data_IF_412717908082
#
_entry.id   IF_412717908082
#
_cell.length_a   1.000
_cell.length_b   1.000
_cell.length_c   1.000
_cell.angle_alpha   90.00
_cell.angle_beta   90.00
_cell.angle_gamma   90.00
#
_symmetry.space_group_name_H-M   'P 1'
#
loop_
_entity.id
_entity.type
_entity.pdbx_description
1 polymer ?
#
# COMPACT_ATOMS: atom_id res chain seq x y z
N UNK A 1 -12.47 29.93 -51.66
CA UNK A 1 -12.19 28.80 -51.23
C UNK A 1 -10.79 29.27 -50.99
N UNK A 2 -10.50 28.42 -49.61
CA UNK A 2 -9.20 29.16 -49.16
C UNK A 2 -7.77 28.88 -49.51
N UNK A 3 -6.83 29.97 -49.63
CA UNK A 3 -5.56 30.06 -49.80
C UNK A 3 -4.85 29.04 -49.46
N UNK A 4 -3.91 28.22 -49.56
CA UNK A 4 -2.65 27.45 -49.17
C UNK A 4 -2.15 27.97 -48.15
N UNK A 5 -1.90 27.39 -47.15
CA UNK A 5 -1.42 28.15 -45.86
C UNK A 5 0.06 27.97 -46.77
N UNK A 6 0.98 29.22 -46.91
CA UNK A 6 2.31 29.06 -46.78
C UNK A 6 2.71 28.50 -45.81
N UNK A 7 4.10 27.70 -46.86
CA UNK A 7 5.05 26.81 -45.91
C UNK A 7 5.71 27.58 -44.75
N UNK A 8 5.38 27.77 -43.68
CA UNK A 8 6.47 28.55 -42.57
C UNK A 8 7.93 27.71 -42.75
N UNK A 9 8.40 28.70 -43.47
CA UNK A 9 10.00 28.56 -43.27
C UNK A 9 10.33 27.95 -41.84
N UNK A 10 11.14 27.05 -41.58
CA UNK A 10 10.99 26.68 -40.35
C UNK A 10 12.35 27.93 -39.67
N UNK A 11 12.07 28.58 -38.23
CA UNK A 11 12.94 29.68 -37.59
C UNK A 11 14.19 29.06 -37.63
N UNK A 12 15.35 29.65 -38.77
CA UNK A 12 16.71 29.54 -38.52
C UNK A 12 17.19 29.56 -36.36
N UNK A 13 17.87 28.29 -36.50
CA UNK A 13 18.68 27.89 -35.53
C UNK A 13 19.76 29.05 -35.22
N UNK A 14 19.58 29.64 -33.74
CA UNK A 14 20.88 30.42 -33.70
C UNK A 14 21.95 29.34 -32.59
N UNK A 15 23.20 29.41 -32.85
CA UNK A 15 24.21 29.05 -31.30
C UNK A 15 24.10 29.50 -30.34
N UNK A 16 23.97 28.49 -29.36
CA UNK A 16 23.92 28.91 -28.06
C UNK A 16 25.06 29.57 -27.61
N UNK A 17 26.05 30.09 -27.54
CA UNK A 17 27.27 30.74 -27.06
C UNK A 17 27.34 32.48 -28.29
N UNK A 18 27.52 32.42 -29.30
CA UNK A 18 27.77 33.23 -30.26
C UNK A 18 26.71 33.77 -30.90
N UNK A 19 25.42 33.21 -30.72
CA UNK A 19 24.14 33.97 -31.74
C UNK A 19 24.69 33.33 -33.34
N UNK A 20 25.30 33.06 -33.65
CA UNK A 20 25.61 32.92 -35.46
C UNK A 20 24.58 31.89 -35.77
N UNK A 21 23.43 32.53 -36.77
CA UNK A 21 22.98 31.48 -37.41
C UNK A 21 23.40 30.43 -37.81
N UNK A 22 22.67 29.08 -37.51
CA UNK A 22 23.24 27.61 -37.74
C UNK A 22 22.72 27.36 -38.83
N UNK A 23 23.30 26.99 -40.26
CA UNK A 23 22.58 25.83 -41.28
C UNK A 23 21.83 25.16 -40.69
N UNK A 24 20.44 24.67 -41.24
CA UNK A 24 19.21 23.72 -40.88
C UNK A 24 19.94 22.81 -41.41
N UNK A 25 20.14 21.56 -40.68
CA UNK A 25 20.08 20.82 -40.90
C UNK A 25 18.68 19.88 -40.26
N UNK A 26 18.13 18.85 -41.28
CA UNK A 26 16.68 18.10 -40.79
C UNK A 26 17.34 16.79 -39.90
N UNK A 27 18.29 16.62 -39.94
CA UNK A 27 18.90 15.17 -39.69
C UNK A 27 20.01 15.35 -38.06
N UNK A 28 19.99 16.87 -37.87
CA UNK A 28 20.49 17.36 -36.46
C UNK A 28 20.54 17.94 -36.47
N UNK A 29 19.73 19.06 -35.02
CA UNK A 29 19.67 19.91 -34.67
C UNK A 29 21.03 20.13 -34.15
N UNK A 30 21.65 20.95 -34.59
CA UNK A 30 22.64 21.70 -33.90
C UNK A 30 22.80 22.52 -33.03
N UNK A 31 23.10 22.66 -32.15
CA UNK A 31 23.37 23.46 -31.13
C UNK A 31 24.12 24.83 -30.80
N UNK A 32 25.33 24.64 -31.61
CA UNK A 32 26.60 25.35 -31.65
C UNK A 32 26.86 25.40 -32.98
N UNK A 33 27.63 26.50 -33.59
CA UNK A 33 28.36 26.73 -34.37
C UNK A 33 30.06 25.86 -34.61
N UNK A 34 30.39 25.54 -36.06
CA UNK A 34 31.63 24.95 -35.85
C UNK A 34 33.18 25.44 -35.56
N UNK A 35 33.10 26.86 -34.79
CA UNK A 35 34.09 27.63 -34.12
C UNK A 35 34.74 26.69 -33.06
N UNK A 36 36.10 26.97 -32.70
CA UNK A 36 36.19 25.82 -31.43
C UNK A 36 36.20 26.87 -30.20
N UNK A 37 36.41 28.07 -30.26
CA UNK A 37 35.84 28.73 -29.07
C UNK A 37 34.83 28.59 -29.03
N UNK A 38 33.32 28.57 -29.65
CA UNK A 38 32.11 28.14 -28.61
C UNK A 38 31.83 26.66 -28.60
N UNK A 39 32.47 25.86 -29.06
CA UNK A 39 32.53 24.42 -28.57
C UNK A 39 32.97 24.97 -26.99
N UNK A 40 34.20 25.05 -27.12
CA UNK A 40 35.28 25.51 -26.23
C UNK A 40 34.90 25.41 -24.69
N UNK A 41 34.10 27.17 -24.92
CA UNK A 41 33.46 27.79 -23.90
C UNK A 41 32.10 27.14 -23.43
N UNK A 42 30.95 26.24 -24.08
CA UNK A 42 30.11 25.07 -24.24
C UNK A 42 30.53 24.77 -22.91
N UNK A 43 32.07 23.86 -23.33
CA UNK A 43 32.37 22.89 -22.43
C UNK A 43 32.50 23.25 -21.00
N UNK A 44 33.15 24.59 -21.03
CA UNK A 44 33.33 24.77 -19.55
C UNK A 44 32.03 25.44 -18.97
N UNK A 45 31.28 25.73 -19.52
CA UNK A 45 29.79 25.72 -19.05
C UNK A 45 28.91 24.69 -18.67
N UNK A 46 29.17 23.31 -19.28
CA UNK A 46 28.66 22.25 -19.06
C UNK A 46 29.96 21.96 -17.92
N UNK A 47 30.89 21.82 -17.40
CA UNK A 47 31.74 21.34 -16.33
C UNK A 47 31.33 22.27 -15.33
N UNK A 48 30.99 22.86 -15.05
CA UNK A 48 30.36 24.06 -14.42
C UNK A 48 29.58 24.16 -13.69
N UNK A 49 28.03 23.20 -14.89
CA UNK A 49 26.75 23.02 -14.04
C UNK A 49 26.38 24.14 -14.67
N UNK A 50 26.37 24.98 -15.56
CA UNK A 50 25.83 26.70 -15.62
C UNK A 50 24.83 26.43 -16.92
N UNK A 51 24.74 25.17 -17.86
CA UNK A 51 23.58 24.67 -19.05
C UNK A 51 22.51 24.08 -18.03
N UNK A 52 21.46 24.29 -18.68
CA UNK A 52 20.18 23.77 -18.60
C UNK A 52 20.61 21.95 -18.63
N UNK A 53 20.27 21.59 -17.66
CA UNK A 53 19.84 20.24 -17.30
C UNK A 53 19.27 19.59 -18.58
N UNK A 54 18.13 19.94 -19.15
CA UNK A 54 17.10 19.77 -20.05
C UNK A 54 17.11 20.16 -21.17
N UNK A 55 17.64 21.51 -21.49
CA UNK A 55 17.86 21.93 -23.02
C UNK A 55 19.10 22.45 -23.14
N UNK A 56 20.11 21.99 -22.37
CA UNK A 56 21.12 22.32 -22.80
C UNK A 56 21.85 24.34 -23.15
N UNK A 57 20.39 24.75 -22.53
CA UNK A 57 20.79 26.69 -22.59
C UNK A 57 22.12 27.28 -21.90
N UNK A 58 22.67 28.12 -21.95
CA UNK A 58 23.42 28.80 -20.68
C UNK A 58 22.23 28.98 -20.28
N UNK A 59 22.50 28.86 -18.36
CA UNK A 59 21.69 29.55 -17.12
C UNK A 59 22.09 30.73 -17.51
N UNK A 60 21.20 31.99 -16.65
CA UNK A 60 21.55 33.02 -16.01
C UNK A 60 21.94 32.65 -14.60
N UNK A 61 22.70 33.46 -14.16
CA UNK A 61 22.78 33.76 -12.52
C UNK A 61 21.61 33.08 -11.93
N UNK A 62 20.30 33.66 -11.97
CA UNK A 62 18.92 33.13 -10.83
C UNK A 62 18.09 31.92 -11.29
N UNK A 63 18.83 31.16 -12.65
CA UNK A 63 18.71 29.84 -12.88
C UNK A 63 19.65 28.64 -12.44
N UNK A 64 20.74 29.25 -11.95
CA UNK A 64 21.99 28.03 -11.90
C UNK A 64 21.20 27.86 -10.47
N UNK A 65 20.51 28.13 -9.56
CA UNK A 65 20.52 27.12 -8.25
C UNK A 65 19.46 25.60 -8.54
N UNK A 66 18.64 25.53 -9.66
CA UNK A 66 17.75 24.84 -10.06
C UNK A 66 18.21 24.34 -11.06
N UNK A 67 19.75 24.62 -11.62
CA UNK A 67 19.88 23.97 -12.86
C UNK A 67 19.15 23.62 -14.19
N UNK A 68 18.21 24.56 -14.39
CA UNK A 68 16.78 24.33 -15.58
C UNK A 68 16.33 26.15 -16.39
N UNK A 69 16.58 25.84 -17.01
CA UNK A 69 15.94 27.30 -17.74
C UNK A 69 14.43 27.85 -17.27
N UNK A 70 14.44 28.85 -17.42
CA UNK A 70 12.64 29.41 -17.12
C UNK A 70 11.26 28.75 -18.00
N UNK A 71 12.21 28.58 -19.19
CA UNK A 71 11.38 27.66 -20.26
C UNK A 71 9.99 26.78 -19.73
N UNK A 72 8.88 26.86 -19.78
CA UNK A 72 7.91 26.04 -19.27
C UNK A 72 7.88 24.78 -19.96
N UNK A 73 8.36 23.77 -20.84
CA UNK A 73 8.55 22.90 -21.19
C UNK A 73 10.04 22.47 -20.14
N UNK A 74 10.68 22.85 -19.90
CA UNK A 74 12.52 22.72 -19.49
C UNK A 74 11.71 22.73 -18.15
N UNK A 75 10.84 23.21 -17.61
CA UNK A 75 10.39 23.10 -15.71
C UNK A 75 9.49 21.79 -15.35
N UNK A 76 8.76 21.87 -16.60
CA UNK A 76 8.00 20.25 -16.59
C UNK A 76 8.96 19.36 -16.69
N UNK A 77 9.96 19.32 -17.32
CA UNK A 77 10.40 18.40 -17.73
C UNK A 77 11.27 18.05 -16.20
N UNK A 78 12.06 18.67 -15.88
CA UNK A 78 12.84 19.09 -14.66
C UNK A 78 11.73 18.57 -13.44
N UNK A 79 10.47 19.07 -13.11
CA UNK A 79 9.90 18.13 -12.31
C UNK A 79 9.32 16.88 -12.42
N UNK A 80 9.48 16.40 -13.61
CA UNK A 80 9.05 15.35 -13.98
C UNK A 80 10.64 13.94 -13.83
N UNK A 81 11.67 14.09 -14.30
CA UNK A 81 12.68 13.79 -14.04
C UNK A 81 13.07 13.84 -12.65
N UNK A 82 12.91 14.70 -11.70
CA UNK A 82 12.87 14.58 -10.33
C UNK A 82 11.68 13.67 -9.75
N UNK A 83 10.79 13.78 -10.20
CA UNK A 83 9.99 12.85 -9.26
C UNK A 83 10.05 11.61 -9.68
N UNK A 84 10.91 10.62 -10.86
CA UNK A 84 11.30 10.02 -11.61
C UNK A 84 12.51 8.91 -10.52
N UNK A 85 13.00 10.34 -10.80
CA UNK A 85 14.64 10.14 -9.70
C UNK A 85 14.15 9.74 -8.68
N UNK A 86 13.17 10.38 -7.26
CA UNK A 86 12.92 10.04 -6.61
C UNK A 86 12.03 9.01 -6.15
N UNK A 87 11.20 8.14 -7.27
CA UNK A 87 10.28 7.24 -7.19
C UNK A 87 11.25 6.02 -7.17
N UNK A 88 12.85 6.11 -8.12
CA UNK A 88 13.62 5.30 -8.12
C UNK A 88 14.58 4.95 -6.95
N UNK A 89 14.64 6.24 -6.17
CA UNK A 89 15.51 6.07 -4.87
C UNK A 89 15.22 5.62 -4.13
N UNK A 90 13.75 5.60 -3.75
CA UNK A 90 12.59 5.45 -2.69
C UNK A 90 12.09 3.71 -3.09
N UNK A 91 12.13 3.32 -4.21
CA UNK A 91 11.88 2.36 -4.75
C UNK A 91 13.20 1.04 -4.23
N UNK A 92 14.61 1.75 -4.25
CA UNK A 92 15.63 1.18 -4.32
C UNK A 92 15.59 1.07 -2.79
N UNK A 93 15.33 1.95 -1.73
CA UNK A 93 15.43 1.88 -0.67
C UNK A 93 14.31 0.84 0.48
N UNK A 94 13.00 0.68 -0.44
CA UNK A 94 11.88 0.04 -0.20
C UNK A 94 12.86 -1.17 -0.51
N UNK A 95 13.09 -1.77 -1.48
CA UNK A 95 13.65 -2.98 -1.80
C UNK A 95 15.31 -3.40 -0.71
N UNK A 96 15.77 -2.87 0.01
CA UNK A 96 16.69 -3.01 0.80
C UNK A 96 16.48 -3.43 2.02
N UNK A 97 15.37 -2.16 2.47
CA UNK A 97 14.43 -2.68 3.33
C UNK A 97 13.82 -4.22 3.93
N UNK A 98 13.22 -4.51 2.60
CA UNK A 98 12.28 -5.64 2.27
C UNK A 98 13.39 -6.66 2.48
N UNK A 99 14.24 -6.70 1.64
CA UNK A 99 15.77 -7.83 1.85
C UNK A 99 16.16 -8.14 3.13
N UNK A 100 16.40 -6.60 4.07
CA UNK A 100 16.70 -7.42 5.60
C UNK A 100 15.71 -7.68 6.32
N UNK A 101 14.56 -6.98 6.24
CA UNK A 101 13.28 -7.83 6.69
C UNK A 101 13.45 -9.51 6.95
N UNK A 102 13.61 -10.23 5.65
CA UNK A 102 13.58 -11.31 5.16
C UNK A 102 15.25 -12.21 5.46
N UNK A 103 15.84 -11.60 5.62
CA UNK A 103 17.57 -11.73 6.18
C UNK A 103 17.11 -11.75 7.68
N UNK A 104 16.66 -11.19 8.46
CA UNK A 104 16.56 -11.28 9.68
C UNK A 104 15.36 -11.55 10.37
N UNK A 105 14.10 -12.26 9.73
CA UNK A 105 13.11 -13.18 10.17
C UNK A 105 13.57 -14.83 9.32
N UNK A 106 14.62 -15.02 8.57
CA UNK A 106 15.17 -16.36 8.46
C UNK A 106 15.82 -16.67 9.32
N UNK A 107 16.89 -15.10 9.98
CA UNK A 107 17.78 -15.74 10.81
C UNK A 107 16.99 -16.20 12.65
N UNK A 108 16.40 -15.14 12.79
CA UNK A 108 15.38 -15.52 14.05
C UNK A 108 14.71 -16.64 14.31
N UNK A 109 13.90 -17.53 12.70
CA UNK A 109 12.95 -18.40 12.51
C UNK A 109 14.13 -19.83 12.91
N UNK A 110 15.71 -19.75 12.51
CA UNK A 110 16.52 -20.48 12.22
C UNK A 110 16.98 -20.81 13.92
N UNK A 111 16.75 -19.57 14.73
CA UNK A 111 17.64 -19.93 16.16
C UNK A 111 16.37 -19.91 17.01
N UNK A 112 15.08 -19.98 16.46
CA UNK A 112 14.24 -19.85 17.72
C UNK A 112 13.54 -22.17 17.49
N UNK A 113 13.89 -22.19 16.16
CA UNK A 113 13.75 -23.97 15.11
C UNK A 113 14.69 -24.37 16.32
N UNK A 114 15.94 -24.12 15.98
CA UNK A 114 17.46 -24.44 17.12
C UNK A 114 17.64 -24.77 18.34
N UNK A 115 16.74 -23.76 18.79
CA UNK A 115 16.37 -23.49 20.47
C UNK A 115 14.86 -25.02 20.84
N UNK A 116 14.55 -25.36 19.82
CA UNK A 116 13.61 -26.40 20.41
C UNK A 116 13.66 -27.74 19.51
N UNK A 117 15.02 -27.79 19.28
CA UNK A 117 15.56 -28.83 19.05
C UNK A 117 14.98 -29.42 17.38
N UNK A 118 14.59 -28.44 16.59
CA UNK A 118 13.77 -28.73 15.58
C UNK A 118 15.00 -28.74 14.21
N UNK A 119 15.81 -29.90 13.85
CA UNK A 119 16.28 -29.87 12.37
C UNK A 119 15.50 -29.90 11.27
N UNK A 120 16.10 -29.17 10.02
CA UNK A 120 15.37 -28.73 8.99
C UNK A 120 14.45 -27.77 9.26
N UNK A 121 14.90 -26.21 9.20
CA UNK A 121 14.01 -25.44 9.18
C UNK A 121 13.14 -25.18 8.33
N UNK A 122 13.41 -25.86 6.96
CA UNK A 122 12.11 -25.60 6.02
C UNK A 122 11.03 -26.20 6.05
N UNK A 123 10.88 -27.42 7.48
CA UNK A 123 9.42 -27.92 7.67
C UNK A 123 8.59 -26.80 8.09
N UNK A 124 9.28 -25.23 8.34
CA UNK A 124 8.55 -24.39 8.51
C UNK A 124 8.50 -23.01 7.81
N UNK A 125 7.90 -23.47 6.70
CA UNK A 125 7.74 -22.64 5.87
C UNK A 125 8.17 -20.75 6.33
N UNK A 126 8.75 -20.05 5.94
CA UNK A 126 9.14 -18.79 6.87
C UNK A 126 8.20 -17.70 5.61
N UNK A 127 7.23 -17.04 6.32
CA UNK A 127 5.97 -15.77 5.81
C UNK A 127 6.27 -14.69 6.56
N UNK A 128 6.72 -13.95 5.70
CA UNK A 128 6.61 -12.45 6.18
C UNK A 128 5.88 -11.89 5.89
N UNK A 129 4.87 -11.05 6.71
CA UNK A 129 4.04 -9.73 6.26
C UNK A 129 3.86 -8.90 6.74
N UNK A 130 3.26 -7.39 5.97
CA UNK A 130 3.49 -6.24 6.79
C UNK A 130 2.94 -6.26 8.23
N UNK A 131 2.96 -4.95 9.22
CA UNK A 131 2.57 -5.18 10.24
C UNK A 131 1.69 -3.75 10.18
N UNK A 132 0.49 -3.47 10.90
CA UNK A 132 0.17 -2.26 11.45
C UNK A 132 1.02 -1.97 13.01
N UNK A 133 1.99 -0.84 12.75
CA UNK A 133 2.43 -0.35 13.70
C UNK A 133 1.61 0.82 14.53
N UNK A 134 0.38 1.31 13.82
CA UNK A 134 -0.44 2.60 13.98
C UNK A 134 -1.05 1.98 15.40
N UNK A 135 -1.34 2.61 16.17
CA UNK A 135 -1.58 2.36 17.87
C UNK A 135 -2.99 2.44 17.91
N UNK A 136 -4.08 1.46 18.97
CA UNK A 136 -5.46 1.53 19.33
C UNK A 136 -5.69 3.06 19.89
N UNK A 137 -6.41 3.51 19.56
CA UNK A 137 -6.89 4.77 20.13
C UNK A 137 -8.30 4.83 20.45
N UNK A 138 -9.06 5.98 20.87
CA UNK A 138 -10.23 6.28 21.30
C UNK A 138 -11.15 5.93 19.65
N UNK A 139 -12.47 5.59 19.22
CA UNK A 139 -12.77 5.88 17.67
C UNK A 139 -13.73 7.54 18.11
N UNK A 140 -13.01 8.13 17.21
CA UNK A 140 -13.93 9.31 17.01
C UNK A 140 -15.08 9.42 16.99
N UNK A 141 -16.36 9.75 17.55
CA UNK A 141 -17.41 10.79 17.04
C UNK A 141 -17.18 11.15 16.03
N UNK A 142 -17.82 11.89 15.31
CA UNK A 142 -17.78 12.09 13.58
C UNK A 142 -17.18 10.89 12.67
N UNK A 143 -16.75 9.84 13.31
CA UNK A 143 -16.41 8.91 12.46
C UNK A 143 -17.30 7.73 12.63
N UNK A 144 -17.39 7.73 14.16
CA UNK A 144 -19.04 6.44 13.98
C UNK A 144 -20.34 7.14 13.15
N UNK A 145 -20.46 8.50 13.40
CA UNK A 145 -21.03 9.35 12.50
C UNK A 145 -21.44 9.42 11.10
N UNK A 146 -19.99 9.51 10.25
CA UNK A 146 -19.78 9.31 8.87
C UNK A 146 -20.25 7.27 8.83
N UNK A 147 -19.92 6.59 9.91
CA UNK A 147 -20.05 5.00 9.21
C UNK A 147 -21.74 5.03 9.54
N UNK A 148 -22.89 5.71 10.71
CA UNK A 148 -23.94 5.41 10.60
C UNK A 148 -24.62 5.84 9.54
N UNK A 149 -24.15 7.12 9.11
CA UNK A 149 -25.15 7.43 7.73
C UNK A 149 -24.62 6.30 6.89
N UNK A 150 -23.49 6.19 6.45
CA UNK A 150 -22.65 5.14 5.29
C UNK A 150 -23.72 3.73 5.44
N UNK A 151 -23.89 3.18 6.51
CA UNK A 151 -24.40 1.81 7.07
C UNK A 151 -25.96 2.30 6.49
N UNK A 152 -26.59 3.06 6.69
CA UNK A 152 -27.99 3.17 7.18
C UNK A 152 -28.79 3.33 5.85
N UNK A 153 -27.45 4.18 4.69
CA UNK A 153 -28.23 4.49 3.05
C UNK A 153 -27.98 3.14 2.92
N UNK A 154 -27.24 1.70 3.12
CA UNK A 154 -26.80 0.74 2.56
C UNK A 154 -27.70 -0.02 2.41
N UNK A 155 -28.31 0.23 4.06
CA UNK A 155 -29.54 -0.84 4.95
C UNK A 155 -30.96 -0.33 4.11
N UNK A 156 -30.90 0.80 3.64
CA UNK A 156 -32.41 1.38 2.84
C UNK A 156 -32.42 0.56 1.77
N UNK A 157 -31.07 0.66 0.74
CA UNK A 157 -30.94 -0.10 -0.38
C UNK A 157 -31.19 -1.33 -0.47
N UNK A 158 -30.73 -2.30 0.82
CA UNK A 158 -30.77 -3.74 1.17
C UNK A 158 -32.12 -4.41 1.36
N UNK A 159 -32.90 -2.78 1.63
CA UNK A 159 -34.48 -3.19 2.05
C UNK A 159 -35.61 -2.67 0.85
N UNK A 160 -34.74 -1.69 0.15
CA UNK A 160 -35.76 -1.61 -1.32
C UNK A 160 -36.00 -2.90 -2.03
N UNK A 161 -37.47 -3.09 -2.43
CA UNK A 161 -37.99 -3.80 -3.42
C UNK A 161 -37.89 -4.01 -4.50
N UNK A 162 -37.27 -2.96 -4.49
CA UNK A 162 -36.67 -2.19 -6.48
C UNK A 162 -35.81 -3.61 -7.04
N UNK A 163 -35.80 -4.07 -8.17
CA UNK A 163 -34.53 -4.78 -8.51
C UNK A 163 -33.44 -4.05 -8.49
N UNK A 164 -32.46 -4.73 -7.80
CA UNK A 164 -31.41 -4.56 -8.10
C UNK A 164 -30.55 -4.24 -9.31
N UNK A 165 -30.00 -2.71 -9.48
CA UNK A 165 -29.49 -2.50 -10.75
C UNK A 165 -28.55 -4.14 -11.69
N UNK A 166 -29.01 -4.39 -12.60
CA UNK A 166 -28.67 -5.59 -13.39
C UNK A 166 -27.06 -5.98 -13.56
N UNK A 167 -26.01 -4.89 -13.27
CA UNK A 167 -24.80 -5.04 -13.29
C UNK A 167 -24.47 -4.42 -11.80
N UNK A 168 -23.74 -5.47 -11.33
CA UNK A 168 -22.97 -5.29 -10.52
C UNK A 168 -22.05 -4.27 -10.28
N UNK A 169 -21.26 -2.87 -9.51
CA UNK A 169 -20.28 -2.40 -9.58
C UNK A 169 -19.09 -3.34 -10.01
N UNK A 170 -18.53 -3.06 -11.35
CA UNK A 170 -17.49 -3.51 -11.83
C UNK A 170 -16.19 -4.14 -10.64
N UNK A 171 -16.50 -4.95 -9.95
CA UNK A 171 -15.42 -5.12 -8.93
C UNK A 171 -13.92 -5.61 -9.86
N UNK A 172 -12.99 -4.40 -9.28
CA UNK A 172 -11.65 -4.97 -10.00
C UNK A 172 -11.06 -6.36 -9.76
N UNK A 173 -11.79 -7.72 -9.75
CA UNK A 173 -11.69 -9.05 -9.87
C UNK A 173 -10.33 -9.26 -10.63
N UNK A 174 -9.24 -9.05 -9.94
CA UNK A 174 -7.75 -9.39 -10.44
C UNK A 174 -7.79 -10.80 -10.25
N UNK A 175 -8.82 -11.84 -9.74
CA UNK A 175 -8.74 -13.24 -9.94
C UNK A 175 -9.70 -13.65 -10.33
N UNK A 176 -9.26 -14.96 -11.10
CA UNK A 176 -10.23 -15.72 -12.03
C UNK A 176 -11.33 -16.43 -10.90
N UNK A 177 -12.61 -16.39 -11.81
CA UNK A 177 -13.79 -17.54 -10.67
C UNK A 177 -13.34 -18.61 -11.05
N UNK A 178 -12.52 -19.64 -10.25
CA UNK A 178 -12.29 -20.74 -10.18
C UNK A 178 -12.53 -20.63 -8.62
N UNK A 179 -13.60 -21.31 -7.96
CA UNK A 179 -13.71 -21.35 -6.89
C UNK A 179 -12.52 -22.34 -6.44
N UNK A 180 -11.22 -21.71 -5.93
CA UNK A 180 -10.59 -22.37 -5.25
C UNK A 180 -11.03 -23.37 -3.98
N UNK A 181 -10.68 -24.91 -3.58
CA UNK A 181 -11.81 -25.41 -2.97
C UNK A 181 -11.06 -24.69 -1.19
N UNK A 182 -12.12 -24.14 -0.86
CA UNK A 182 -12.13 -23.58 0.50
C UNK A 182 -11.41 -24.82 1.50
N UNK A 183 -10.03 -23.77 2.12
CA UNK A 183 -9.05 -24.96 2.72
C UNK A 183 -9.88 -25.68 4.05
N UNK A 184 -8.73 -26.11 4.13
CA UNK A 184 -9.41 -27.39 5.13
C UNK A 184 -9.48 -26.60 6.61
N UNK A 185 -10.25 -27.42 7.33
CA UNK A 185 -10.55 -26.73 8.52
C UNK A 185 -9.32 -26.58 9.76
N UNK A 186 -8.34 -27.20 9.06
CA UNK A 186 -6.90 -26.63 10.06
C UNK A 186 -6.46 -25.71 9.63
N UNK A 187 -5.99 -26.02 7.55
CA UNK A 187 -5.14 -25.10 7.05
C UNK A 187 -5.90 -23.35 7.54
N UNK A 188 -7.42 -23.35 7.51
CA UNK A 188 -8.44 -22.29 7.63
C UNK A 188 -7.75 -21.67 8.77
N UNK A 189 -7.52 -22.33 10.33
CA UNK A 189 -7.19 -21.80 11.55
C UNK A 189 -6.30 -21.54 11.38
N UNK A 190 -4.63 -22.01 10.62
CA UNK A 190 -3.59 -21.26 10.52
C UNK A 190 -3.64 -19.70 9.99
N UNK A 191 -3.89 -19.69 9.10
CA UNK A 191 -4.42 -18.86 7.61
C UNK A 191 -4.99 -17.45 9.01
N UNK A 192 -6.16 -17.92 9.61
CA UNK A 192 -6.76 -16.87 10.64
C UNK A 192 -6.22 -16.26 11.50
N UNK A 193 -5.14 -17.36 11.77
CA UNK A 193 -4.29 -16.91 13.22
C UNK A 193 -3.06 -15.99 12.49
N UNK A 194 -2.71 -16.54 11.83
CA UNK A 194 -1.68 -15.75 10.61
C UNK A 194 -2.58 -14.11 10.01
N UNK A 195 -3.19 -14.24 9.90
CA UNK A 195 -4.24 -12.86 9.68
C UNK A 195 -4.44 -11.85 10.99
N UNK A 196 -4.50 -12.51 11.79
CA UNK A 196 -4.32 -12.02 13.22
C UNK A 196 -3.22 -10.82 13.44
N UNK A 197 -1.97 -11.71 13.25
CA UNK A 197 -0.79 -11.17 13.44
C UNK A 197 -0.56 -9.85 12.69
N UNK A 198 -0.61 -9.43 11.51
CA UNK A 198 -0.53 -8.33 10.86
C UNK A 198 -1.08 -7.23 11.36
N UNK A 199 -2.21 -7.09 12.42
CA UNK A 199 -3.10 -6.97 12.44
C UNK A 199 -4.07 -5.96 11.54
N UNK A 200 -4.67 -6.53 10.82
CA UNK A 200 -5.36 -6.27 9.89
C UNK A 200 -4.66 -5.10 8.97
N UNK A 201 -3.47 -5.18 8.86
CA UNK A 201 -2.77 -4.21 7.18
C UNK A 201 -3.78 -4.30 6.14
N UNK A 202 -4.91 -5.09 5.79
CA UNK A 202 -5.41 -5.01 4.44
C UNK A 202 -6.40 -4.62 5.21
N UNK A 203 -6.88 -4.40 6.44
CA UNK A 203 -8.47 -3.59 6.74
C UNK A 203 -7.92 -2.55 6.75
N UNK A 204 -7.13 -1.59 6.68
CA UNK A 204 -6.80 -0.10 6.53
C UNK A 204 -7.69 0.50 5.47
N UNK A 205 -7.66 0.23 4.32
CA UNK A 205 -8.62 0.42 3.07
C UNK A 205 -9.96 0.59 3.93
N UNK A 206 -10.54 -0.30 4.89
CA UNK A 206 -12.17 -0.08 5.45
C UNK A 206 -12.43 0.94 5.73
N UNK A 207 -11.41 1.46 6.22
CA UNK A 207 -11.90 3.36 6.97
C UNK A 207 -13.25 3.63 7.71
N UNK A 208 -14.32 4.67 7.22
CA UNK A 208 -15.34 4.53 7.82
C UNK A 208 -16.29 4.01 7.19
N UNK A 209 -16.31 2.49 5.85
CA UNK A 209 -17.14 2.15 5.16
C UNK A 209 -17.22 0.10 5.51
N UNK A 210 -16.03 -0.04 6.10
CA UNK A 210 -15.66 -1.27 6.75
C UNK A 210 -16.15 -2.44 5.51
N UNK A 211 -16.00 -1.86 4.44
CA UNK A 211 -16.27 -2.96 2.84
C UNK A 211 -17.73 -3.59 2.43
N UNK A 212 -18.16 -2.42 3.45
CA UNK A 212 -19.90 -3.16 3.68
C UNK A 212 -20.67 -2.67 2.21
N UNK A 213 -21.46 -3.64 1.79
CA UNK A 213 -21.93 -3.27 0.43
C UNK A 213 -23.49 -3.53 0.84
N UNK A 214 -24.17 -3.55 -0.43
CA UNK A 214 -25.89 -3.47 -0.52
C UNK A 214 -25.75 -5.16 -0.21
N UNK A 215 -24.88 -5.82 -1.31
CA UNK A 215 -24.95 -8.15 -1.11
C UNK A 215 -24.83 -8.23 0.50
N UNK A 216 -23.51 -7.28 0.74
CA UNK A 216 -23.80 -8.14 2.17
C UNK A 216 -24.97 -8.05 2.87
N UNK A 217 -25.10 -6.91 3.09
CA UNK A 217 -26.90 -6.56 3.87
C UNK A 217 -28.07 -7.42 3.29
N UNK A 218 -27.88 -7.50 1.57
CA UNK A 218 -29.24 -8.37 1.39
C UNK A 218 -29.05 -10.01 2.05
N UNK A 219 -27.63 -10.71 1.74
CA UNK A 219 -27.17 -11.79 2.58
C UNK A 219 -27.07 -11.56 4.40
N UNK A 220 -27.18 -10.84 4.66
CA UNK A 220 -27.53 -10.90 5.70
C UNK A 220 -29.22 -11.02 6.69
N UNK A 221 -29.66 -9.80 5.91
CA UNK A 221 -31.14 -10.42 6.01
C UNK A 221 -31.62 -11.54 5.45
N UNK A 222 -31.39 -12.18 4.51
CA UNK A 222 -31.76 -13.45 3.83
C UNK A 222 -31.45 -14.34 4.76
N UNK A 223 -30.54 -14.53 5.96
CA UNK A 223 -30.12 -15.25 7.10
C UNK A 223 -31.21 -14.68 8.14
N UNK A 224 -31.56 -13.45 8.71
CA UNK A 224 -32.00 -12.62 9.55
C UNK A 224 -33.44 -12.32 9.38
N UNK A 225 -34.72 -12.98 8.26
CA UNK A 225 -35.86 -12.57 8.21
C UNK A 225 -36.66 -11.76 9.65
N UNK A 226 -36.51 -12.19 10.54
CA UNK A 226 -37.22 -11.45 11.85
C UNK A 226 -36.63 -10.09 11.77
N UNK A 227 -35.44 -9.42 11.52
CA UNK A 227 -34.78 -8.26 11.61
C UNK A 227 -35.40 -7.12 10.50
N UNK A 228 -36.14 -5.84 11.10
CA UNK A 228 -36.53 -5.07 10.22
C UNK A 228 -35.25 -3.98 10.23
N UNK A 229 -35.07 -2.98 9.18
CA UNK A 229 -34.20 -1.96 8.71
C UNK A 229 -33.29 -1.60 10.08
N UNK A 230 -34.36 -0.99 11.07
CA UNK A 230 -33.68 -0.45 12.45
C UNK A 230 -32.71 -1.19 13.18
N UNK A 231 -33.23 -3.05 13.49
CA UNK A 231 -32.71 -3.93 13.81
C UNK A 231 -31.13 -4.42 13.44
N UNK A 232 -31.19 -4.18 11.88
CA UNK A 232 -29.93 -4.57 11.37
C UNK A 232 -29.20 -3.89 11.37
N UNK A 233 -29.45 -2.27 11.19
CA UNK A 233 -28.69 -1.10 11.32
C UNK A 233 -28.07 -0.97 13.12
N UNK A 234 -28.71 -1.58 13.73
CA UNK A 234 -28.46 -1.44 15.18
C UNK A 234 -27.39 -2.35 15.39
N UNK A 235 -27.66 -3.82 14.99
CA UNK A 235 -26.93 -4.93 14.86
C UNK A 235 -25.34 -4.89 14.80
N UNK A 236 -25.02 -4.22 13.12
CA UNK A 236 -24.04 -3.70 13.00
C UNK A 236 -23.29 -2.43 14.23
N UNK A 237 -23.73 -1.27 14.49
CA UNK A 237 -23.30 -0.52 15.12
C UNK A 237 -22.97 -1.12 16.43
N UNK A 238 -23.99 -2.19 16.98
CA UNK A 238 -23.03 -2.65 18.08
C UNK A 238 -21.94 -3.21 18.30
N UNK A 239 -21.65 -3.75 17.43
CA UNK A 239 -20.19 -4.29 16.86
C UNK A 239 -19.31 -3.27 16.99
N UNK A 240 -19.39 -2.09 16.73
CA UNK A 240 -18.39 -0.57 16.98
C UNK A 240 -17.95 -0.67 18.23
N UNK A 241 -16.65 -1.02 18.64
CA UNK A 241 -15.91 -0.82 19.73
C UNK A 241 -15.91 0.92 19.88
N UNK A 242 -15.40 1.16 21.16
CA UNK A 242 -15.19 2.42 21.75
C UNK A 242 -13.46 2.68 21.50
N UNK A 243 -12.99 1.71 21.25
CA UNK A 243 -11.38 1.94 20.67
C UNK A 243 -11.13 1.15 19.34
N UNK A 244 -10.57 1.42 18.37
CA UNK A 244 -9.77 1.01 17.14
C UNK A 244 -9.04 1.61 16.82
N UNK A 245 -7.92 0.48 15.83
CA UNK A 245 -6.89 0.48 15.07
C UNK A 245 -6.83 2.34 14.77
N UNK A 246 -6.05 2.83 14.54
CA UNK A 246 -5.91 4.27 13.93
C UNK A 246 -6.05 3.93 12.29
N UNK A 247 -6.52 4.69 11.48
CA UNK A 247 -6.02 4.53 10.27
C UNK A 247 -6.69 3.18 9.54
N UNK A 248 -7.76 2.63 10.27
CA UNK A 248 -8.24 1.20 10.07
C UNK A 248 -10.03 0.84 10.12
N UNK A 249 -9.83 0.34 9.53
CA UNK A 249 -11.87 -0.08 9.55
C UNK A 249 -11.97 0.19 10.97
N UNK A 250 -13.25 0.86 10.79
CA UNK A 250 -13.87 0.42 12.63
C UNK A 250 -14.64 -0.56 13.30
N UNK A 251 -14.19 -1.58 12.53
CA UNK A 251 -14.76 -2.90 13.19
C UNK A 251 -13.13 -3.60 13.60
N UNK A 252 -11.81 -3.41 13.41
CA UNK A 252 -10.95 -3.49 13.87
C UNK A 252 -10.15 -3.12 14.97
N UNK A 253 -10.68 -3.92 16.06
CA UNK A 253 -10.13 -3.92 17.24
C UNK A 253 -8.92 -4.75 17.74
N UNK A 254 -8.67 -4.44 19.19
CA UNK A 254 -7.27 -5.07 19.80
C UNK A 254 -7.45 -6.69 19.65
N UNK A 255 -8.55 -7.17 19.73
CA UNK A 255 -8.73 -8.67 19.59
C UNK A 255 -9.02 -8.97 17.84
N UNK A 256 -9.08 -8.32 17.21
CA UNK A 256 -9.12 -8.35 15.82
C UNK A 256 -10.63 -7.90 15.11
N UNK A 257 -11.24 -8.22 14.12
CA UNK A 257 -12.41 -8.27 13.42
C UNK A 257 -13.15 -8.02 14.07
N UNK A 258 -13.88 -6.77 14.98
CA UNK A 258 -15.16 -7.37 15.62
C UNK A 258 -16.56 -8.04 14.91
N UNK A 259 -16.54 -7.75 13.56
CA UNK A 259 -17.59 -8.88 13.12
C UNK A 259 -17.43 -9.96 13.09
N UNK A 260 -18.91 -10.58 13.62
CA UNK A 260 -18.46 -12.50 13.10
C UNK A 260 -18.37 -12.57 11.27
N UNK A 261 -18.64 -13.56 10.96
CA UNK A 261 -17.67 -14.26 9.37
C UNK A 261 -19.19 -13.55 9.04
N UNK A 262 -20.48 -14.38 9.34
CA UNK A 262 -21.41 -14.17 8.84
C UNK A 262 -22.31 -12.68 8.51
N UNK A 263 -21.31 -11.68 9.39
CA UNK A 263 -21.47 -10.07 9.07
C UNK A 263 -20.20 -9.85 8.29
N UNK A 264 -19.55 -10.14 7.68
CA UNK A 264 -18.70 -9.81 7.21
C UNK A 264 -18.56 -9.73 5.68
N UNK A 265 -18.20 -8.71 4.44
CA UNK A 265 -18.53 -8.71 3.31
C UNK A 265 -17.49 -10.24 2.88
N UNK A 266 -17.89 -10.23 1.57
CA UNK A 266 -17.45 -11.39 0.94
C UNK A 266 -15.99 -10.87 0.32
N UNK A 267 -15.83 -9.79 0.49
CA UNK A 267 -14.28 -9.46 0.45
C UNK A 267 -13.41 -9.88 1.90
N UNK A 268 -13.53 -9.08 2.59
CA UNK A 268 -13.66 -9.44 4.21
C UNK A 268 -13.38 -11.13 4.60
N UNK A 269 -14.16 -11.71 3.97
CA UNK A 269 -14.26 -13.10 4.21
C UNK A 269 -13.34 -13.94 3.15
N UNK A 270 -13.10 -13.37 1.94
CA UNK A 270 -12.14 -14.38 1.00
C UNK A 270 -10.46 -13.57 0.84
N UNK A 271 -10.49 -12.37 1.41
CA UNK A 271 -9.15 -11.77 1.23
C UNK A 271 -8.03 -13.05 2.15
N UNK A 272 -6.90 -12.71 1.34
CA UNK A 272 -5.71 -12.91 1.75
C UNK A 272 -4.43 -12.10 1.26
N UNK A 273 -3.57 -11.94 1.87
CA UNK A 273 -2.60 -11.15 1.59
C UNK A 273 -1.50 -11.83 0.55
N UNK A 274 -0.82 -11.20 -0.54
CA UNK A 274 -0.15 -12.27 -1.28
C UNK A 274 0.61 -13.45 -0.26
N UNK A 275 1.04 -12.70 0.65
CA UNK A 275 2.28 -13.78 1.50
C UNK A 275 1.69 -14.88 2.12
N UNK A 276 0.00 -14.65 2.51
CA UNK A 276 -0.40 -15.82 2.81
C UNK A 276 -0.88 -16.31 1.68
N UNK A 277 -1.72 -16.25 0.98
CA UNK A 277 -1.69 -16.78 -0.10
C UNK A 277 -0.85 -18.04 -0.89
N UNK A 278 0.22 -17.35 -0.75
CA UNK A 278 1.87 -18.07 -1.27
C UNK A 278 2.19 -19.35 -0.43
N UNK A 279 1.86 -19.26 0.74
CA UNK A 279 1.55 -20.30 2.02
C UNK A 279 0.67 -21.31 1.80
N UNK A 280 -0.97 -20.83 1.62
CA UNK A 280 -2.09 -21.55 1.77
C UNK A 280 -1.41 -22.42 0.10
N UNK A 281 -1.13 -22.02 -1.00
CA UNK A 281 -0.56 -22.46 -2.42
C UNK A 281 0.60 -23.64 -1.61
N UNK A 282 1.38 -23.26 -1.19
CA UNK A 282 2.67 -24.29 -0.60
C UNK A 282 2.34 -25.14 0.53
N UNK A 283 1.07 -25.45 1.01
CA UNK A 283 0.48 -25.98 1.74
C UNK A 283 0.57 -27.41 1.50
N UNK A 284 1.40 -28.41 2.22
CA UNK A 284 1.22 -30.15 1.99
C UNK A 284 -0.03 -30.56 1.90
N UNK A 285 -0.34 -31.29 0.56
CA UNK A 285 -1.57 -32.11 0.34
C UNK A 285 -1.97 -33.14 1.64
N UNK A 286 -0.30 -33.65 2.61
CA UNK A 286 -1.27 -34.21 3.35
C UNK A 286 0.19 -34.23 4.43
N UNK A 287 -0.10 -34.42 5.71
CA UNK A 287 0.62 -34.17 6.80
C UNK A 287 0.18 -33.14 7.72
N UNK A 288 1.36 -32.45 8.57
CA UNK A 288 0.96 -30.98 9.86
C UNK A 288 1.41 -29.70 8.94
N UNK A 289 -0.07 -29.13 9.01
CA UNK A 289 0.38 -27.68 8.46
C UNK A 289 1.45 -26.88 9.65
N UNK A 290 2.68 -26.48 8.87
CA UNK A 290 3.29 -25.75 9.93
C UNK A 290 3.63 -24.40 9.24
N UNK A 291 4.22 -23.45 9.90
CA UNK A 291 4.83 -22.24 9.83
C UNK A 291 5.15 -21.09 11.20
N UNK A 292 6.62 -20.51 10.26
CA UNK A 292 6.78 -19.59 10.95
C UNK A 292 6.28 -17.96 10.40
N UNK A 293 5.63 -17.26 11.31
CA UNK A 293 4.79 -16.12 10.39
C UNK A 293 5.82 -15.07 11.45
N UNK A 294 6.13 -13.77 10.47
CA UNK A 294 6.87 -13.00 10.55
C UNK A 294 5.92 -11.42 10.60
N UNK A 295 5.94 -10.45 11.41
CA UNK A 295 5.19 -9.21 10.86
C UNK A 295 6.25 -8.26 10.90
N UNK A 296 6.41 -7.54 9.75
CA UNK A 296 7.72 -6.40 9.64
C UNK A 296 6.99 -4.92 9.24
N UNK A 297 7.95 -4.06 9.31
CA UNK A 297 7.38 -2.99 8.74
C UNK A 297 8.92 -1.65 8.63
N UNK A 298 9.34 -1.28 7.28
CA UNK A 298 10.51 -0.48 7.57
C UNK A 298 11.91 -0.94 7.48
N UNK A 299 12.03 -2.16 7.51
CA UNK A 299 13.00 -2.62 8.02
C UNK A 299 13.18 -3.45 9.34
N UNK A 300 11.93 -3.36 10.12
CA UNK A 300 12.25 -3.73 11.72
C UNK A 300 11.29 -4.92 11.57
N UNK A 301 11.02 -6.18 12.70
CA UNK A 301 10.44 -7.29 13.05
C UNK A 301 9.89 -6.68 13.79
N UNK A 302 8.80 -7.03 14.06
CA UNK A 302 7.59 -6.99 15.05
C UNK A 302 7.13 -7.52 15.82
N UNK A 303 6.45 -9.15 15.62
CA UNK A 303 5.81 -9.80 15.98
C UNK A 303 5.90 -11.01 15.08
N UNK A 304 6.68 -12.29 16.08
CA UNK A 304 7.23 -13.51 15.13
C UNK A 304 6.30 -14.91 16.48
N UNK A 305 5.77 -15.93 15.17
CA UNK A 305 4.81 -16.82 15.56
C UNK A 305 5.22 -17.93 14.96
N UNK A 306 5.53 -19.06 15.68
CA UNK A 306 5.69 -20.70 15.17
C UNK A 306 4.33 -21.19 15.39
N UNK A 307 3.82 -21.91 14.36
CA UNK A 307 2.96 -22.63 14.34
C UNK A 307 2.42 -24.00 13.73
N UNK A 308 2.20 -24.54 14.56
CA UNK A 308 1.88 -26.46 14.40
C UNK A 308 0.80 -26.51 14.65
N UNK A 309 0.46 -26.86 13.50
CA UNK A 309 -1.19 -26.97 13.10
C UNK A 309 -2.36 -26.47 14.17
N UNK A 310 -2.73 -26.49 15.14
CA UNK A 310 -3.26 -25.19 15.73
C UNK A 310 -3.15 -24.56 16.81
N UNK A 311 -1.82 -25.12 17.25
CA UNK A 311 -0.98 -24.39 18.35
C UNK A 311 -0.07 -23.52 17.82
N UNK A 312 -0.28 -21.97 18.23
CA UNK A 312 0.63 -20.68 17.50
C UNK A 312 1.37 -20.63 19.24
N UNK A 313 2.34 -20.53 18.97
CA UNK A 313 3.87 -19.59 20.16
C UNK A 313 3.87 -18.40 19.47
N UNK A 314 3.69 -17.29 20.41
CA UNK A 314 3.80 -16.22 19.97
C UNK A 314 5.58 -15.81 20.60
N UNK A 315 6.37 -15.55 19.62
CA UNK A 315 7.86 -15.92 19.68
C UNK A 315 8.18 -14.20 20.46
N UNK A 316 8.33 -13.89 21.24
CA UNK A 316 8.92 -12.43 22.27
C UNK A 316 10.66 -12.17 21.79
N UNK A 317 11.06 -11.18 21.63
CA UNK A 317 12.31 -10.88 21.21
C UNK A 317 12.60 -11.40 22.87
N UNK A 318 14.00 -11.84 22.80
CA UNK A 318 14.74 -11.48 24.04
C UNK A 318 14.97 -10.80 24.37
N UNK A 319 14.85 -9.73 25.04
CA UNK A 319 15.47 -8.37 24.84
C UNK A 319 14.48 -7.09 25.21
N UNK A 320 13.73 -6.87 25.02
CA UNK A 320 12.45 -6.11 24.88
C UNK A 320 10.86 -6.34 25.83
N UNK A 321 11.12 -5.82 27.20
CA UNK A 321 9.71 -6.38 27.66
C UNK A 321 8.87 -5.65 26.81
N UNK A 322 7.53 -5.63 26.25
CA UNK A 322 6.82 -4.68 26.47
C UNK A 322 6.64 -3.67 26.75
N UNK A 323 6.67 -2.32 27.07
CA UNK A 323 6.57 -1.41 27.64
C UNK A 323 5.31 -1.36 27.94
N UNK A 324 5.11 -1.35 29.34
CA UNK A 324 3.43 -1.15 29.80
C UNK A 324 2.92 0.40 29.23
N UNK A 325 1.61 0.36 28.80
CA UNK A 325 1.27 1.51 28.20
C UNK A 325 1.56 2.80 28.92
N UNK A 326 2.22 3.92 28.28
CA UNK A 326 2.48 4.75 29.94
C UNK A 326 1.40 5.71 30.15
N UNK A 327 0.77 5.44 31.41
CA UNK A 327 -0.34 5.70 32.37
C UNK A 327 0.08 7.54 32.14
N UNK A 328 -0.29 8.04 31.38
CA UNK A 328 -0.74 9.44 31.73
C UNK A 328 -1.17 9.80 33.45
N UNK A 329 0.19 9.60 34.03
CA UNK A 329 -0.42 10.82 35.28
C UNK A 329 -0.56 11.66 35.24
N UNK A 330 -2.12 12.33 35.25
CA UNK A 330 -2.62 13.41 35.72
C UNK A 330 -1.93 13.92 36.60
N UNK A 331 -1.08 15.25 36.22
CA UNK A 331 -1.14 16.12 37.23
C UNK A 331 -2.47 17.29 37.41
N UNK A 332 -2.94 17.15 38.37
CA UNK A 332 -3.50 17.60 39.18
C UNK A 332 -2.42 18.80 39.89
N UNK A 333 -2.32 20.04 39.90
CA UNK A 333 -1.91 21.24 40.14
C UNK A 333 -1.84 22.38 39.78
N UNK A 334 -3.05 23.40 40.02
CA UNK A 334 -3.16 24.43 39.98
C UNK A 334 -4.22 25.17 39.78
#
# INVERSE_FOLDING_TARGET
MPTPPHPQIPTASHCLICQAPLPFNPTRPRSLCARAECHQRYSLLQRRGQVCRVCGRPLSAREQPTQTCATAACQRAAVKNYAVQVYERNQARYTALLRREIEDATQLRDQVLATFGIHGPDSFPLVVTPSVTAGLAPLPEQRKEVFREHLTALVEQAFDPSPAPVEPPERPSTRPPELEPEPEPRARTVLEQACARCRGFCCQGGGDHAYLDVETLRAYRAAHPEQDASAVTTAYLDRVGSRTYQGSCLYHQADGCALPREMRSDLCNRFFCKALLEFRYNLPVSGPVRGFFVTADYGELHTATLVHERHALIVSKAGRDPSPPAVDIDHDEG
#
